data_IF_897856009775
#
_entry.id   IF_897856009775
#
_cell.length_a   1.000
_cell.length_b   1.000
_cell.length_c   1.000
_cell.angle_alpha   90.00
_cell.angle_beta   90.00
_cell.angle_gamma   90.00
#
_symmetry.space_group_name_H-M   'P 1'
#
loop_
_entity.id
_entity.type
_entity.pdbx_description
1 polymer ?
#
# COMPACT_ATOMS: atom_id res chain seq x y z
N UNK A 1 4.63 50.58 13.88
CA UNK A 1 5.05 49.54 12.49
C UNK A 1 4.35 48.22 12.79
N UNK A 2 3.41 48.02 12.24
CA UNK A 2 2.98 46.62 12.24
C UNK A 2 4.14 45.39 11.67
N UNK A 3 4.13 44.41 11.88
CA UNK A 3 4.79 43.63 11.17
C UNK A 3 3.96 42.02 11.04
N UNK A 4 3.58 42.09 9.55
CA UNK A 4 2.94 40.77 9.23
C UNK A 4 3.52 39.47 9.22
N UNK A 5 2.66 38.70 9.43
CA UNK A 5 2.87 37.47 9.35
C UNK A 5 3.37 36.58 8.03
N UNK A 6 4.94 35.70 8.56
CA UNK A 6 5.63 35.18 7.67
C UNK A 6 4.91 34.10 8.07
N UNK A 7 3.74 33.59 6.95
CA UNK A 7 3.50 32.22 6.72
C UNK A 7 4.44 31.16 5.76
N UNK A 8 5.13 30.89 6.14
CA UNK A 8 5.86 30.31 5.01
C UNK A 8 6.37 28.94 5.16
N UNK A 9 6.15 27.77 4.76
CA UNK A 9 7.31 26.50 5.06
C UNK A 9 6.42 25.01 6.14
N UNK A 10 5.74 25.15 5.00
CA UNK A 10 5.18 23.21 5.31
C UNK A 10 6.17 23.15 4.53
N UNK A 11 7.06 22.65 5.07
CA UNK A 11 7.97 21.26 4.99
C UNK A 11 7.41 20.03 5.04
N UNK A 12 6.26 19.88 3.72
CA UNK A 12 6.17 18.62 3.06
C UNK A 12 7.29 17.28 3.10
N UNK A 13 7.95 17.36 4.04
CA UNK A 13 8.96 16.13 4.33
C UNK A 13 8.80 15.07 2.91
N UNK A 14 9.26 15.36 1.81
CA UNK A 14 9.34 14.33 0.76
C UNK A 14 10.42 13.42 1.74
N UNK A 15 10.03 12.44 2.50
CA UNK A 15 10.04 11.27 3.45
C UNK A 15 10.13 10.80 2.03
N UNK A 16 11.11 10.26 0.99
CA UNK A 16 11.57 9.20 0.15
C UNK A 16 11.02 7.96 1.07
N UNK A 17 9.91 7.53 1.41
CA UNK A 17 8.89 6.36 2.11
C UNK A 17 9.22 5.06 1.05
N UNK A 18 10.81 4.48 2.02
CA UNK A 18 11.13 3.00 1.13
C UNK A 18 9.28 2.60 0.36
N UNK A 19 9.74 2.21 -1.15
CA UNK A 19 8.33 1.83 -1.52
C UNK A 19 7.85 0.31 -0.77
N UNK A 20 6.33 0.68 -0.25
CA UNK A 20 5.43 -0.34 0.66
C UNK A 20 4.73 -1.27 -0.58
N UNK A 21 5.29 -2.20 -0.41
CA UNK A 21 4.42 -3.37 -1.33
C UNK A 21 3.31 -3.56 -0.88
N UNK A 22 2.38 -3.32 -1.30
CA UNK A 22 0.61 -3.96 -0.91
C UNK A 22 0.57 -4.98 -1.94
N UNK A 23 0.43 -6.18 -1.50
CA UNK A 23 0.31 -7.63 -1.86
C UNK A 23 -1.77 -8.29 -1.89
N UNK A 24 -2.14 -8.41 -2.88
CA UNK A 24 -3.14 -9.44 -2.53
C UNK A 24 -3.35 -10.63 -3.05
N UNK A 25 -3.10 -12.02 -2.36
CA UNK A 25 -3.19 -12.92 -2.88
C UNK A 25 -4.45 -13.00 -3.25
N UNK A 26 -5.17 -14.35 -4.40
CA UNK A 26 -6.82 -15.06 -4.00
C UNK A 26 -6.43 -16.04 -4.94
N UNK A 27 -7.23 -17.26 -4.70
CA UNK A 27 -7.45 -18.48 -5.56
C UNK A 27 -7.48 -18.28 -6.97
N UNK A 28 -6.39 -18.31 -7.43
CA UNK A 28 -5.79 -18.08 -8.65
C UNK A 28 -5.05 -17.29 -9.30
N UNK A 29 -4.87 -16.46 -8.28
CA UNK A 29 -4.06 -15.37 -8.82
C UNK A 29 -3.30 -14.50 -7.62
N UNK A 30 -2.35 -13.03 -7.76
CA UNK A 30 -1.94 -12.22 -6.82
C UNK A 30 -1.97 -10.78 -7.66
N UNK A 31 -2.34 -10.42 -6.98
CA UNK A 31 -2.10 -8.33 -7.47
C UNK A 31 -0.82 -7.76 -6.29
N UNK A 32 -0.68 -7.08 -7.43
CA UNK A 32 0.47 -6.36 -6.70
C UNK A 32 0.11 -4.35 -6.64
N UNK A 33 0.22 -3.70 -5.42
CA UNK A 33 -0.94 -2.31 -5.34
C UNK A 33 -0.18 -1.25 -5.18
N UNK A 34 0.09 0.11 -5.06
CA UNK A 34 1.19 0.87 -4.56
C UNK A 34 0.41 1.73 -3.65
N UNK A 35 -1.02 1.43 -3.31
CA UNK A 35 -2.09 2.31 -2.25
C UNK A 35 -2.36 1.02 -1.50
N UNK A 36 -2.53 1.15 -0.28
CA UNK A 36 -2.97 0.76 0.58
C UNK A 36 -4.58 0.67 0.55
N UNK A 37 -5.18 1.55 0.34
CA UNK A 37 -6.50 2.19 0.46
C UNK A 37 -7.50 1.57 -1.02
N UNK A 38 -6.34 0.99 -1.99
CA UNK A 38 -6.65 0.28 -3.04
C UNK A 38 -6.96 -0.81 -3.04
N UNK A 39 -5.23 -1.76 -2.44
CA UNK A 39 -5.30 -3.03 -1.86
C UNK A 39 -6.41 -3.84 -1.17
N UNK A 40 -6.85 -2.69 0.08
CA UNK A 40 -8.07 -2.93 0.87
C UNK A 40 -9.70 -3.24 0.57
N UNK A 41 -9.67 -2.33 -0.55
CA UNK A 41 -10.68 -2.07 -1.35
C UNK A 41 -11.33 -3.82 -2.30
N UNK A 42 -9.82 -4.04 -3.31
CA UNK A 42 -9.81 -5.65 -3.93
C UNK A 42 -10.04 -6.55 -3.09
N UNK A 43 -9.05 -6.30 -1.56
CA UNK A 43 -9.44 -7.41 -0.75
C UNK A 43 -10.31 -7.71 -0.31
N UNK A 44 -11.69 -6.74 -0.08
CA UNK A 44 -12.69 -6.58 0.71
C UNK A 44 -13.61 -7.19 -0.34
N UNK A 45 -13.49 -6.96 -2.17
CA UNK A 45 -14.19 -7.19 -3.02
C UNK A 45 -14.02 -9.11 -3.20
N UNK A 46 -12.54 -8.96 -3.10
CA UNK A 46 -12.24 -10.63 -3.81
C UNK A 46 -13.03 -11.22 -1.84
N UNK A 47 -12.96 -11.12 -1.01
CA UNK A 47 -13.53 -11.53 0.58
C UNK A 47 -15.27 -11.86 -0.08
N UNK A 48 -15.55 -10.73 -0.86
CA UNK A 48 -17.58 -11.07 -0.34
C UNK A 48 -17.76 -11.59 -1.79
N UNK A 49 -16.79 -12.06 -2.85
CA UNK A 49 -17.08 -13.26 -3.58
C UNK A 49 -16.71 -14.56 -3.02
N UNK A 50 -16.12 -14.54 -2.19
CA UNK A 50 -16.02 -15.90 -1.22
C UNK A 50 -14.74 -16.17 -1.53
N UNK A 51 -13.73 -15.57 -2.48
CA UNK A 51 -12.26 -16.36 -2.88
C UNK A 51 -11.36 -15.84 -1.78
N UNK A 52 -11.50 -16.03 -0.06
CA UNK A 52 -10.81 -15.85 0.37
C UNK A 52 -9.83 -15.66 0.50
N UNK A 53 -9.19 -13.89 -0.06
CA UNK A 53 -8.02 -13.66 -0.30
C UNK A 53 -7.33 -13.44 0.82
N UNK A 54 -6.27 -13.24 0.90
CA UNK A 54 -4.75 -12.68 1.85
C UNK A 54 -4.03 -11.05 1.03
N UNK A 55 -4.07 -10.60 2.15
CA UNK A 55 -3.25 -9.23 2.14
C UNK A 55 -2.23 -9.09 2.82
N UNK A 56 -0.89 -8.50 2.68
CA UNK A 56 -0.07 -8.31 2.79
C UNK A 56 0.48 -7.11 2.28
N UNK A 57 1.74 -6.31 3.24
CA UNK A 57 1.91 -5.24 3.41
C UNK A 57 3.68 -5.14 3.79
N UNK A 58 4.32 -5.01 3.00
CA UNK A 58 5.50 -4.95 3.45
C UNK A 58 6.75 -4.05 2.53
N UNK A 59 7.62 -3.71 2.88
CA UNK A 59 8.82 -2.56 1.88
C UNK A 59 9.75 -3.43 2.18
N UNK A 60 10.19 -4.52 1.97
CA UNK A 60 11.36 -5.60 1.64
C UNK A 60 10.61 -6.53 0.03
N UNK A 61 10.74 -6.10 -0.97
CA UNK A 61 10.64 -6.52 -2.13
C UNK A 61 10.27 -8.40 -2.57
N UNK A 62 11.64 -8.72 -1.62
CA UNK A 62 12.08 -9.99 -1.44
C UNK A 62 10.74 -10.89 -0.61
N UNK A 63 10.25 -10.52 -0.24
CA UNK A 63 9.31 -10.76 1.05
C UNK A 63 7.56 -10.37 0.43
N UNK A 64 7.50 -9.40 -0.29
CA UNK A 64 6.21 -9.44 -1.06
C UNK A 64 6.54 -10.30 -2.51
N UNK A 65 7.50 -10.48 -3.21
CA UNK A 65 7.38 -11.78 -4.28
C UNK A 65 6.98 -13.27 -3.41
N UNK A 66 8.11 -13.25 -2.36
CA UNK A 66 7.73 -15.15 -1.71
C UNK A 66 6.41 -14.90 -1.13
N UNK A 67 6.03 -14.30 -1.12
CA UNK A 67 4.15 -13.89 -0.22
C UNK A 67 3.51 -14.11 -1.66
N UNK A 68 3.43 -13.38 -2.91
CA UNK A 68 3.22 -13.67 -4.02
C UNK A 68 3.45 -15.31 -5.16
N UNK A 69 4.68 -15.75 -5.15
CA UNK A 69 4.65 -16.98 -5.50
C UNK A 69 4.51 -18.37 -4.49
N UNK A 70 3.78 -17.60 -3.24
CA UNK A 70 3.36 -19.10 -2.07
C UNK A 70 2.31 -20.14 -3.01
N UNK A 71 2.74 -21.23 -3.45
CA UNK A 71 1.55 -22.36 -3.92
C UNK A 71 1.27 -22.73 -2.61
#
# INVERSE_FOLDING_TARGET
MARFMEDEGSSQDLSEESPTYYVVRYIGGVDFYSSSQVAFKVYDELWKEGLQPEMRTTQNRQLAQEFACRV
#
